data_IF_291004319587
#
_entry.id   IF_291004319587
#
_cell.length_a   1.000
_cell.length_b   1.000
_cell.length_c   1.000
_cell.angle_alpha   90.00
_cell.angle_beta   90.00
_cell.angle_gamma   90.00
#
_symmetry.space_group_name_H-M   'P 1'
#
loop_
_entity.id
_entity.type
_entity.pdbx_description
1 polymer ?
#
# COMPACT_ATOMS: atom_id res chain seq x y z
N UNK A 1 -8.96 -13.45 -28.06
CA UNK A 1 -8.52 -12.33 -28.34
C UNK A 1 -8.84 -11.34 -26.83
N UNK A 2 -7.84 -11.21 -25.79
CA UNK A 2 -8.29 -9.71 -24.67
C UNK A 2 -8.60 -8.86 -25.65
N UNK A 3 -9.34 -7.81 -25.22
CA UNK A 3 -9.34 -6.47 -25.70
C UNK A 3 -8.25 -5.67 -25.48
N UNK A 4 -7.48 -4.71 -26.40
CA UNK A 4 -6.99 -3.62 -26.09
C UNK A 4 -7.04 -2.78 -24.66
N UNK A 5 -6.26 -3.41 -23.70
CA UNK A 5 -6.50 -2.90 -22.39
C UNK A 5 -5.03 -2.32 -22.42
N UNK A 6 -5.30 -1.18 -21.77
CA UNK A 6 -3.72 -0.40 -21.46
C UNK A 6 -3.93 -0.41 -19.65
N UNK A 7 -3.26 -1.70 -19.09
CA UNK A 7 -3.12 -1.78 -17.42
C UNK A 7 -2.14 -0.96 -17.21
N UNK A 8 -2.75 -0.30 -16.08
CA UNK A 8 -1.72 0.66 -14.94
C UNK A 8 -0.67 0.01 -14.70
N UNK A 9 -0.65 -1.56 -14.00
CA UNK A 9 0.45 -2.09 -13.99
C UNK A 9 -0.35 -3.47 -13.83
N UNK A 10 0.62 -4.28 -13.15
CA UNK A 10 0.54 -5.47 -13.87
C UNK A 10 1.43 -6.43 -11.74
N UNK A 11 0.72 -7.10 -11.06
CA UNK A 11 1.10 -6.86 -9.58
C UNK A 11 1.23 -8.84 -9.48
N UNK A 12 2.49 -9.01 -8.91
CA UNK A 12 3.16 -10.17 -8.39
C UNK A 12 2.59 -11.05 -9.77
N UNK A 13 3.37 -11.25 -10.68
CA UNK A 13 3.34 -11.91 -12.16
C UNK A 13 3.79 -12.90 -11.82
N UNK A 14 4.68 -13.08 -11.06
CA UNK A 14 5.98 -14.47 -10.48
C UNK A 14 6.29 -14.66 -9.15
N UNK A 15 6.53 -15.17 -8.58
CA UNK A 15 7.22 -15.30 -7.43
C UNK A 15 8.18 -14.09 -7.27
N UNK A 16 7.71 -12.94 -5.85
CA UNK A 16 8.77 -11.77 -6.25
C UNK A 16 10.46 -12.36 -6.06
N UNK A 17 10.87 -12.24 -7.49
CA UNK A 17 12.64 -12.26 -7.80
C UNK A 17 12.76 -10.93 -8.00
N UNK A 18 14.02 -10.62 -7.94
CA UNK A 18 15.00 -9.30 -8.87
C UNK A 18 15.27 -9.65 -10.02
N UNK A 19 15.27 -11.13 -10.42
CA UNK A 19 15.41 -11.43 -11.98
C UNK A 19 14.01 -11.62 -12.70
N UNK A 20 12.96 -12.24 -12.83
CA UNK A 20 12.11 -12.31 -12.82
C UNK A 20 10.59 -11.05 -13.05
N UNK A 21 10.98 -10.22 -12.11
CA UNK A 21 10.66 -8.48 -12.24
C UNK A 21 11.52 -8.03 -13.28
N UNK A 22 13.08 -7.99 -13.58
CA UNK A 22 13.53 -7.42 -14.59
C UNK A 22 13.35 -7.95 -15.88
N UNK A 23 12.73 -9.86 -16.29
CA UNK A 23 12.70 -10.22 -17.01
C UNK A 23 11.17 -9.78 -17.73
N UNK A 24 9.81 -9.77 -16.43
CA UNK A 24 9.43 -8.84 -17.06
C UNK A 24 9.09 -7.35 -17.52
N UNK A 25 9.74 -6.45 -17.43
CA UNK A 25 10.20 -5.28 -17.31
C UNK A 25 10.82 -5.25 -18.65
N UNK A 26 11.62 -6.36 -19.22
CA UNK A 26 12.15 -6.24 -20.51
C UNK A 26 11.15 -6.78 -21.69
N UNK A 27 10.02 -7.95 -21.07
CA UNK A 27 8.86 -8.29 -22.02
C UNK A 27 7.75 -6.94 -21.97
N UNK A 28 7.65 -6.49 -20.99
CA UNK A 28 6.49 -5.16 -21.37
C UNK A 28 7.13 -4.20 -22.37
N UNK A 29 8.92 -3.77 -22.52
CA UNK A 29 9.33 -2.97 -22.87
C UNK A 29 9.56 -3.16 -24.25
N UNK A 30 9.58 -4.27 -24.55
CA UNK A 30 9.92 -5.17 -25.81
C UNK A 30 8.24 -5.27 -26.70
N UNK A 31 7.04 -5.19 -26.52
CA UNK A 31 6.17 -5.12 -26.64
C UNK A 31 5.67 -4.11 -27.05
N UNK A 32 6.27 -2.33 -26.46
CA UNK A 32 5.34 -1.54 -26.52
C UNK A 32 4.85 -0.76 -25.30
N UNK A 33 4.10 -2.10 -24.18
CA UNK A 33 3.59 -1.90 -23.18
C UNK A 33 3.63 -0.38 -22.76
N UNK A 34 2.62 0.24 -21.92
CA UNK A 34 3.33 1.37 -20.65
C UNK A 34 2.75 0.94 -19.41
N UNK A 35 2.48 -0.31 -19.18
CA UNK A 35 2.10 -1.16 -17.73
C UNK A 35 3.13 -1.33 -16.80
N UNK A 36 3.02 -0.58 -15.94
CA UNK A 36 3.97 -0.85 -14.61
C UNK A 36 4.06 -2.06 -14.01
N UNK A 37 5.32 -2.51 -13.70
CA UNK A 37 5.78 -3.78 -12.84
C UNK A 37 5.28 -3.49 -11.11
N UNK A 38 4.73 -3.96 -10.32
CA UNK A 38 3.92 -3.88 -9.24
C UNK A 38 4.36 -5.26 -8.40
N UNK A 39 5.43 -4.85 -6.88
CA UNK A 39 5.73 -6.48 -6.15
C UNK A 39 6.06 -5.63 -5.21
N UNK A 40 6.33 -6.51 -3.78
CA UNK A 40 6.85 -6.40 -2.81
C UNK A 40 6.15 -6.82 -1.65
N UNK A 41 4.55 -7.61 -1.74
CA UNK A 41 3.62 -7.61 -0.28
C UNK A 41 4.36 -8.73 0.42
N UNK A 42 5.23 -9.49 0.36
CA UNK A 42 5.73 -10.41 1.46
C UNK A 42 6.82 -10.23 1.76
N UNK A 43 7.22 -9.01 1.32
CA UNK A 43 8.22 -8.61 2.71
C UNK A 43 8.15 -8.11 3.71
N UNK A 44 9.38 -9.18 4.28
CA UNK A 44 9.09 -8.51 6.18
C UNK A 44 10.37 -8.10 7.41
N UNK A 45 10.81 -7.55 6.23
CA UNK A 45 12.28 -6.22 6.98
C UNK A 45 12.40 -5.72 5.36
N UNK A 46 13.01 -4.20 5.98
CA UNK A 46 13.29 -3.36 4.77
C UNK A 46 14.11 -3.66 3.91
N UNK A 47 15.67 -4.53 4.74
CA UNK A 47 16.57 -4.79 3.72
C UNK A 47 15.87 -5.85 2.57
N UNK A 48 14.79 -6.32 2.41
CA UNK A 48 13.99 -7.20 1.87
C UNK A 48 14.02 -6.49 -0.17
N UNK A 49 14.03 -5.21 0.60
CA UNK A 49 13.67 -4.15 -0.74
C UNK A 49 15.24 -4.03 -1.46
N UNK A 50 16.20 -3.84 -0.74
CA UNK A 50 17.20 -3.54 -1.34
C UNK A 50 17.81 -3.84 -2.71
N UNK A 51 17.82 -5.13 -2.80
CA UNK A 51 18.42 -5.49 -4.21
C UNK A 51 16.95 -5.32 -5.08
N UNK A 52 15.64 -5.03 -5.11
CA UNK A 52 14.85 -4.33 -6.50
C UNK A 52 15.00 -3.48 -6.44
N UNK A 53 15.22 -2.18 -5.32
CA UNK A 53 15.83 -0.88 -5.37
C UNK A 53 16.93 -1.15 -6.21
N UNK A 54 17.70 -1.41 -5.81
CA UNK A 54 18.94 -1.25 -6.47
C UNK A 54 19.01 -1.67 -8.59
N UNK A 55 18.18 -2.72 -8.10
CA UNK A 55 18.32 -2.71 -9.55
C UNK A 55 17.15 -2.36 -10.95
N UNK A 56 16.53 -1.60 -9.78
CA UNK A 56 15.14 -1.05 -10.56
C UNK A 56 14.22 -1.99 -10.75
N UNK A 57 14.54 -3.31 -10.32
CA UNK A 57 12.96 -4.32 -10.90
C UNK A 57 12.26 -4.03 -10.96
N UNK A 58 11.03 -3.19 -9.93
CA UNK A 58 10.19 -2.82 -9.83
C UNK A 58 9.39 -1.02 -10.29
N UNK A 59 8.37 -1.04 -10.74
CA UNK A 59 8.35 0.32 -11.01
C UNK A 59 7.23 0.98 -9.64
N UNK A 60 6.64 0.32 -8.77
CA UNK A 60 5.68 0.32 -7.76
C UNK A 60 6.34 -1.07 -6.55
N UNK A 61 6.33 -0.18 -5.94
CA UNK A 61 7.08 -1.13 -4.61
C UNK A 61 5.60 -1.05 -3.33
N UNK A 62 5.12 -2.00 -2.86
CA UNK A 62 3.78 -2.36 -2.40
C UNK A 62 4.40 -2.98 -1.36
N UNK A 63 5.39 -2.80 -0.12
CA UNK A 63 5.47 -2.76 1.25
C UNK A 63 4.26 -3.13 1.98
N UNK A 64 3.92 -4.12 2.67
CA UNK A 64 2.78 -4.07 3.75
C UNK A 64 2.52 -3.07 4.40
N UNK A 65 1.25 -2.04 4.69
CA UNK A 65 1.22 -1.14 5.93
C UNK A 65 1.29 -1.83 7.13
N UNK A 66 1.02 -2.80 7.40
CA UNK A 66 0.57 -3.66 8.54
C UNK A 66 1.83 -3.97 9.57
N UNK A 67 2.44 -4.54 8.22
CA UNK A 67 4.18 -5.26 8.52
C UNK A 67 4.59 -3.82 8.87
N UNK A 68 5.06 -3.18 7.98
CA UNK A 68 5.88 -1.84 8.35
C UNK A 68 5.59 -0.38 9.56
N UNK A 69 4.17 -0.28 9.53
CA UNK A 69 4.04 0.60 9.54
C UNK A 69 4.08 1.99 9.25
N UNK A 70 3.76 3.20 9.51
CA UNK A 70 3.91 4.28 8.79
C UNK A 70 5.42 4.59 8.70
N UNK A 71 6.50 4.27 10.03
CA UNK A 71 8.34 4.54 9.87
C UNK A 71 8.70 3.94 9.13
N UNK A 72 8.48 2.21 8.74
CA UNK A 72 8.83 1.33 7.67
C UNK A 72 8.72 1.89 6.73
N UNK A 73 7.54 2.38 6.25
CA UNK A 73 6.71 2.83 4.83
C UNK A 73 7.52 3.70 4.06
N UNK A 74 7.74 4.46 5.56
CA UNK A 74 8.77 5.86 4.99
C UNK A 74 10.28 5.86 4.98
N UNK A 75 10.68 4.69 5.37
CA UNK A 75 12.10 3.78 5.21
C UNK A 75 11.53 3.23 4.34
N UNK A 76 11.12 2.98 3.57
CA UNK A 76 11.43 2.47 2.13
C UNK A 76 10.47 3.28 1.30
N UNK A 77 10.00 4.19 1.60
CA UNK A 77 9.76 5.06 0.44
C UNK A 77 11.15 6.23 0.20
N UNK A 78 11.75 6.32 0.86
CA UNK A 78 13.04 7.05 0.80
C UNK A 78 13.91 6.51 0.28
N UNK A 79 14.43 5.01 0.18
CA UNK A 79 15.37 4.26 -0.51
C UNK A 79 14.88 4.04 -1.91
N UNK A 80 13.41 4.02 -2.12
CA UNK A 80 12.93 4.03 -3.59
C UNK A 80 12.94 5.59 -4.48
N UNK A 81 12.76 6.49 -3.28
CA UNK A 81 12.80 7.86 -4.55
C UNK A 81 13.55 7.92 -5.29
N UNK A 82 15.14 8.57 -5.48
CA UNK A 82 16.17 8.46 -6.07
C UNK A 82 15.87 7.72 -7.33
N UNK A 83 15.04 6.28 -7.32
CA UNK A 83 15.28 5.44 -8.43
C UNK A 83 14.01 6.02 -9.05
N UNK A 84 13.05 6.33 -8.46
CA UNK A 84 11.80 6.96 -9.50
C UNK A 84 11.02 5.57 -8.94
N UNK A 85 11.28 4.48 -8.01
CA UNK A 85 9.86 4.08 -8.01
C UNK A 85 8.98 4.20 -6.99
N UNK A 86 7.57 4.27 -7.27
CA UNK A 86 6.42 4.85 -6.75
C UNK A 86 6.25 3.91 -5.43
N UNK A 87 5.68 4.45 -4.48
CA UNK A 87 4.83 3.70 -3.14
C UNK A 87 3.21 3.66 -3.53
N UNK A 88 3.13 2.18 -3.05
CA UNK A 88 1.46 1.61 -3.03
C UNK A 88 1.35 0.59 -2.03
N UNK A 89 1.54 1.05 -0.99
CA UNK A 89 1.50 0.06 0.02
C UNK A 89 0.78 -0.90 0.27
N UNK A 90 0.65 -2.38 -0.04
CA UNK A 90 -0.12 -3.27 0.18
C UNK A 90 -0.95 -2.88 1.55
N UNK A 91 -2.75 -3.12 1.53
CA UNK A 91 -3.41 -3.04 2.52
C UNK A 91 -4.64 -4.40 2.47
N UNK A 92 -4.57 -5.22 2.74
CA UNK A 92 -5.99 -6.11 2.46
C UNK A 92 -6.59 -6.23 4.00
N UNK A 93 -7.55 -6.36 3.92
CA UNK A 93 -8.25 -6.48 5.10
C UNK A 93 -8.16 -5.68 6.24
N UNK A 94 -8.08 -4.18 6.52
CA UNK A 94 -7.19 -3.32 7.50
C UNK A 94 -7.86 -2.07 7.02
N UNK A 95 -9.10 -1.86 7.87
CA UNK A 95 -9.61 -0.17 7.94
C UNK A 95 -8.51 0.97 8.39
N UNK A 96 -8.05 -0.12 9.29
CA UNK A 96 -6.66 1.24 9.82
C UNK A 96 -5.43 1.30 9.23
N UNK A 97 -5.45 0.52 8.58
CA UNK A 97 -4.14 0.37 7.45
C UNK A 97 -4.34 1.49 6.33
N UNK A 98 -5.60 1.35 5.89
CA UNK A 98 -6.13 2.46 4.87
C UNK A 98 -6.24 3.88 5.13
N UNK A 99 -6.27 4.18 6.48
CA UNK A 99 -6.02 5.63 6.71
C UNK A 99 -4.38 6.02 6.93
N UNK A 100 -3.88 4.84 7.06
CA UNK A 100 -2.68 5.04 7.65
C UNK A 100 -1.73 5.73 6.01
N UNK A 101 -2.13 4.77 5.17
CA UNK A 101 -1.58 4.88 3.76
C UNK A 101 -2.21 6.56 3.10
N UNK A 102 -3.07 6.57 3.67
CA UNK A 102 -3.84 8.25 3.20
C UNK A 102 -2.87 9.48 3.84
N UNK A 103 -2.35 9.00 5.62
CA UNK A 103 -1.55 10.45 6.00
C UNK A 103 -0.13 10.26 5.26
N UNK A 104 0.21 8.91 4.45
CA UNK A 104 1.77 8.68 4.39
C UNK A 104 1.64 9.11 2.95
N UNK A 105 0.55 9.33 2.21
CA UNK A 105 0.48 9.96 1.11
C UNK A 105 0.60 11.33 0.53
N UNK A 106 0.53 11.89 2.11
CA UNK A 106 0.89 13.20 2.08
C UNK A 106 2.48 13.66 2.45
N UNK A 107 3.01 12.86 3.39
CA UNK A 107 4.59 12.30 3.78
C UNK A 107 5.25 12.63 3.04
N UNK A 108 5.07 11.84 1.89
CA UNK A 108 5.90 11.11 1.13
C UNK A 108 6.13 11.98 -0.45
N UNK A 109 7.06 12.03 -1.32
CA UNK A 109 6.56 12.86 -2.36
C UNK A 109 6.64 11.14 -3.81
N UNK A 110 6.46 10.25 -3.51
CA UNK A 110 6.29 9.39 -4.42
C UNK A 110 5.53 8.06 -4.10
N UNK A 111 4.63 8.80 -3.07
CA UNK A 111 3.37 7.66 -3.16
C UNK A 111 2.19 7.87 -4.47
N UNK A 112 1.84 6.62 -5.41
CA UNK A 112 1.09 6.10 -6.08
C UNK A 112 -0.30 6.29 -5.66
N UNK A 113 -0.29 5.50 -4.75
CA UNK A 113 -2.29 5.04 -4.22
C UNK A 113 -2.50 4.38 -3.05
N UNK A 114 -3.21 4.73 -2.58
CA UNK A 114 -3.70 4.03 -0.92
C UNK A 114 -4.45 2.37 -1.83
N UNK A 115 -4.04 1.45 -1.32
CA UNK A 115 -5.24 0.20 -1.56
C UNK A 115 -6.15 0.15 -0.45
N UNK A 116 -7.55 0.10 -1.33
CA UNK A 116 -8.84 0.28 -0.34
C UNK A 116 -9.91 -1.30 -0.43
N UNK A 117 -9.90 -1.93 0.78
CA UNK A 117 -10.81 -2.83 0.74
C UNK A 117 -11.67 -2.30 1.93
N UNK A 118 -13.20 -2.83 1.17
CA UNK A 118 -14.12 -2.17 1.83
C UNK A 118 -14.94 -2.73 3.04
N UNK A 119 -13.64 -2.56 3.96
CA UNK A 119 -13.94 -3.19 5.35
C UNK A 119 -14.33 -1.60 6.07
N UNK A 120 -15.31 -2.07 7.05
CA UNK A 120 -15.88 -1.13 7.62
C UNK A 120 -16.67 -1.66 9.03
N UNK A 121 -16.81 -0.76 10.27
CA UNK A 121 -17.10 -0.96 11.23
C UNK A 121 -18.02 0.50 11.79
N UNK A 122 -19.12 0.39 12.80
CA UNK A 122 -19.40 1.25 13.24
C UNK A 122 -18.74 1.89 14.39
N UNK A 123 -17.86 1.09 14.91
CA UNK A 123 -16.99 1.09 15.94
C UNK A 123 -15.65 2.61 15.86
N UNK A 124 -15.59 2.53 14.55
CA UNK A 124 -14.22 4.00 14.48
C UNK A 124 -15.14 4.79 13.41
N UNK A 125 -14.86 6.07 14.37
CA UNK A 125 -15.92 7.25 13.50
C UNK A 125 -14.88 7.96 12.46
N UNK A 126 -14.79 7.94 11.14
CA UNK A 126 -14.09 8.45 10.26
C UNK A 126 -14.65 9.62 9.53
N UNK A 127 -15.46 10.54 9.93
CA UNK A 127 -15.93 11.37 9.45
C UNK A 127 -15.77 12.32 8.26
N UNK A 128 -14.06 12.68 8.93
CA UNK A 128 -13.50 13.44 8.19
C UNK A 128 -12.83 12.88 6.65
N UNK A 129 -13.01 11.50 6.69
CA UNK A 129 -12.59 10.65 5.29
C UNK A 129 -13.86 10.89 4.16
N UNK A 130 -14.02 11.11 3.06
CA UNK A 130 -14.44 10.79 2.17
C UNK A 130 -13.94 10.34 1.01
N UNK A 131 -14.59 9.37 0.25
CA UNK A 131 -14.26 8.63 -0.62
C UNK A 131 -15.22 9.38 -2.00
N UNK A 132 -14.53 10.12 -3.32
CA UNK A 132 -15.17 10.88 -4.07
C UNK A 132 -14.56 10.70 -5.25
N UNK A 133 -15.07 10.26 -6.53
CA UNK A 133 -14.29 10.21 -7.73
C UNK A 133 -13.59 9.08 -7.71
N UNK A 134 -13.04 8.21 -7.01
CA UNK A 134 -11.80 7.21 -6.73
C UNK A 134 -10.57 8.56 -5.83
N UNK A 135 -11.07 9.43 -5.09
CA UNK A 135 -10.12 10.44 -4.10
C UNK A 135 -10.33 10.40 -2.72
N UNK A 136 -9.74 9.76 -2.20
CA UNK A 136 -9.73 10.21 -0.62
C UNK A 136 -9.76 11.52 -0.43
N UNK A 137 -10.16 12.14 0.57
CA UNK A 137 -9.83 13.17 1.61
C UNK A 137 -9.15 12.67 2.70
N UNK A 138 -8.34 13.77 3.81
CA UNK A 138 -7.28 13.44 4.93
C UNK A 138 -7.99 14.54 5.71
N UNK A 139 -8.37 14.30 6.52
CA UNK A 139 -8.78 15.44 7.90
C UNK A 139 -7.05 16.91 8.03
N UNK A 140 -7.69 17.71 8.19
CA UNK A 140 -7.17 18.45 8.80
C UNK A 140 -7.13 18.63 10.40
N UNK A 141 -7.07 17.57 11.13
CA UNK A 141 -6.73 17.12 12.22
C UNK A 141 -5.69 16.56 12.73
N UNK A 142 -5.65 17.13 14.16
CA UNK A 142 -4.20 16.14 15.11
C UNK A 142 -5.00 15.15 15.22
N UNK A 143 -3.48 14.51 15.22
CA UNK A 143 -2.99 12.67 14.43
C UNK A 143 -3.84 11.97 13.18
N UNK A 144 -4.53 10.79 13.64
CA UNK A 144 -5.68 10.70 12.44
C UNK A 144 -6.30 10.94 12.07
N UNK A 145 -7.33 12.01 12.83
CA UNK A 145 -8.59 12.18 12.96
C UNK A 145 -9.53 10.77 13.02
N UNK A 146 -9.11 10.21 13.65
CA UNK A 146 -9.91 8.57 13.82
C UNK A 146 -11.09 8.87 15.43
N UNK A 147 -11.74 8.63 15.75
CA UNK A 147 -12.23 8.42 16.95
C UNK A 147 -13.34 7.18 17.38
N UNK A 148 -13.28 6.23 18.33
CA UNK A 148 -13.54 5.50 18.91
C UNK A 148 -15.23 5.52 19.40
N UNK A 149 -16.27 5.17 18.97
CA UNK A 149 -17.08 5.04 18.99
C UNK A 149 -17.09 3.62 20.44
N UNK A 150 -16.80 4.43 22.00
CA UNK A 150 -16.56 3.42 23.08
C UNK A 150 -17.89 2.67 23.57
N UNK A 151 -19.40 3.52 23.18
CA UNK A 151 -20.24 2.47 24.00
C UNK A 151 -20.73 1.26 22.57
N UNK A 152 -20.34 1.43 21.52
CA UNK A 152 -20.30 0.29 20.31
C UNK A 152 -19.16 -0.69 20.40
N UNK A 153 -17.86 0.15 21.22
CA UNK A 153 -16.64 -0.66 20.84
C UNK A 153 -17.08 -1.36 22.59
N UNK A 154 -17.54 -1.32 23.67
CA UNK A 154 -17.74 -1.95 24.79
C UNK A 154 -18.62 -2.94 24.52
N UNK A 155 -20.02 -2.82 23.49
CA UNK A 155 -20.91 -3.87 23.39
C UNK A 155 -21.11 -4.77 22.14
N UNK A 156 -20.03 -4.20 21.11
CA UNK A 156 -20.19 -4.89 19.90
C UNK A 156 -18.38 -5.38 19.82
N UNK A 157 -18.21 -5.56 20.51
CA UNK A 157 -16.31 -5.73 19.98
C UNK A 157 -16.02 -6.92 20.86
N UNK A 158 -15.85 -8.35 20.62
CA UNK A 158 -15.29 -9.71 20.89
C UNK A 158 -13.84 -10.14 21.07
N UNK A 159 -13.07 -9.89 21.64
CA UNK A 159 -11.69 -10.66 21.96
C UNK A 159 -11.61 -11.84 21.33
N UNK A 160 -11.51 -11.90 19.64
CA UNK A 160 -11.42 -13.88 19.28
C UNK A 160 -10.54 -14.27 20.02
N UNK A 161 -8.81 -13.54 20.04
CA UNK A 161 -7.51 -14.08 20.50
C UNK A 161 -6.96 -12.97 21.36
N UNK A 162 -7.23 -13.70 23.10
CA UNK A 162 -6.95 -12.31 24.44
C UNK A 162 -5.55 -13.64 24.45
N UNK A 163 -4.22 -12.49 24.21
CA UNK A 163 -2.88 -13.01 24.88
C UNK A 163 -3.07 -13.01 26.05
N UNK A 164 -3.04 -13.94 26.58
CA UNK A 164 -3.11 -13.81 28.20
C UNK A 164 -1.44 -14.15 28.46
N UNK A 165 -0.37 -13.35 28.85
CA UNK A 165 0.83 -14.02 29.66
C UNK A 165 1.13 -14.09 30.76
#
# INVERSE_FOLDING_TARGET
>A
DMPDYEFAFMEEMFPETVEQCLEFKDFIKSHGFKTLVADGESGREVEFYEPFVNARAVDICQADMRQFGMDGIMAIAESCRDKGILIAPHNWGSLIGYYMQLQIGRAIGNFYRAEQDPVSTDVIVADGYTIENGYATVPDMPGFGLEVDEDKFASKVHVRFDLKA
#
